data_IF_422688384585
#
_entry.id   IF_422688384585
#
_cell.length_a   1.000
_cell.length_b   1.000
_cell.length_c   1.000
_cell.angle_alpha   90.00
_cell.angle_beta   90.00
_cell.angle_gamma   90.00
#
_symmetry.space_group_name_H-M   'P 1'
#
loop_
_entity.id
_entity.type
_entity.pdbx_description
1 polymer ?
#
# COMPACT_ATOMS: atom_id res chain seq x y z
N UNK A 1 -14.41 -6.65 7.53
CA UNK A 1 -13.94 -7.59 6.52
C UNK A 1 -12.92 -8.61 6.88
N UNK A 2 -12.59 -8.97 8.43
CA UNK A 2 -11.64 -9.93 8.59
C UNK A 2 -10.89 -11.12 7.96
N UNK A 3 -9.99 -9.40 7.37
CA UNK A 3 -8.86 -9.54 6.46
C UNK A 3 -7.80 -9.75 7.60
N UNK A 4 -6.91 -10.58 7.30
CA UNK A 4 -5.36 -10.36 7.96
C UNK A 4 -4.32 -9.47 7.44
N UNK A 5 -4.05 -8.48 8.24
CA UNK A 5 -3.49 -6.62 8.27
C UNK A 5 -2.31 -6.82 8.42
N UNK A 6 -1.38 -6.76 8.21
CA UNK A 6 0.31 -6.24 8.41
C UNK A 6 0.25 -4.87 8.39
N UNK A 7 0.65 -3.64 9.62
CA UNK A 7 0.76 -2.37 9.50
C UNK A 7 2.08 -2.54 9.48
N UNK A 8 3.29 -1.96 8.69
CA UNK A 8 4.86 -1.79 8.53
C UNK A 8 4.50 0.16 8.86
N UNK A 9 5.58 0.07 9.87
CA UNK A 9 5.44 1.53 10.48
C UNK A 9 7.12 1.70 10.43
N UNK A 10 7.51 2.54 9.66
CA UNK A 10 9.16 2.88 9.57
C UNK A 10 9.68 3.97 8.82
N UNK A 11 10.63 3.88 9.27
CA UNK A 11 11.36 5.84 8.77
C UNK A 11 12.26 5.55 7.55
N UNK A 12 11.92 6.16 6.65
CA UNK A 12 12.62 6.01 5.30
C UNK A 12 13.53 7.40 5.10
N UNK A 13 14.72 6.92 4.89
CA UNK A 13 15.69 8.01 4.65
C UNK A 13 15.76 8.08 3.08
N UNK A 14 15.55 9.16 2.61
CA UNK A 14 16.12 9.97 1.14
C UNK A 14 17.98 10.55 1.00
N UNK A 15 18.94 10.66 1.23
CA UNK A 15 20.26 11.00 0.91
C UNK A 15 19.92 11.40 0.02
N UNK A 16 19.46 11.66 -0.69
CA UNK A 16 19.84 12.53 -2.70
C UNK A 16 18.71 13.76 -2.05
N UNK A 17 18.11 13.85 -1.42
CA UNK A 17 17.21 15.07 -0.70
C UNK A 17 17.17 15.20 0.60
N UNK A 18 18.93 14.81 1.27
CA UNK A 18 18.90 14.84 2.72
C UNK A 18 17.29 14.77 3.83
N UNK A 19 16.60 14.18 3.48
CA UNK A 19 15.42 14.12 4.37
C UNK A 19 14.98 12.78 4.80
N UNK A 20 14.61 12.96 6.22
CA UNK A 20 14.15 11.43 6.63
C UNK A 20 12.37 11.32 6.54
N UNK A 21 11.58 10.39 6.15
CA UNK A 21 10.08 10.56 6.39
C UNK A 21 9.39 9.29 6.65
N UNK A 22 8.61 8.99 7.86
CA UNK A 22 7.77 8.30 8.35
C UNK A 22 6.92 7.50 7.58
N UNK A 23 6.47 6.39 7.34
CA UNK A 23 5.64 6.32 6.48
C UNK A 23 4.84 4.51 7.23
N UNK A 24 3.73 4.80 7.22
CA UNK A 24 2.91 3.69 7.71
C UNK A 24 2.30 2.84 6.58
N UNK A 25 2.62 1.72 6.16
CA UNK A 25 1.87 0.76 5.07
C UNK A 25 0.50 0.26 5.68
N UNK A 26 -0.54 -0.05 5.44
CA UNK A 26 -1.58 -1.47 5.48
C UNK A 26 -1.63 -2.03 4.72
N UNK A 27 -0.98 -2.98 4.61
CA UNK A 27 -1.02 -4.84 3.63
C UNK A 27 -1.46 -5.83 4.33
N UNK A 28 -2.24 -6.29 3.29
CA UNK A 28 -2.90 -7.60 2.93
C UNK A 28 -2.69 -8.53 1.96
N UNK A 29 -2.67 -9.72 2.56
CA UNK A 29 -2.71 -10.91 1.14
C UNK A 29 -4.00 -11.79 1.17
N UNK A 30 -4.06 -11.67 -0.22
CA UNK A 30 -5.11 -13.16 -0.21
C UNK A 30 -4.29 -14.48 -1.37
N UNK A 31 -4.52 -14.75 -0.51
CA UNK A 31 -3.58 -16.78 -1.11
C UNK A 31 -4.31 -16.82 -2.33
N UNK A 32 -3.76 -17.60 -3.47
CA UNK A 32 -4.44 -17.90 -4.34
C UNK A 32 -4.40 -19.38 -4.48
N UNK A 33 -5.84 -20.05 -4.98
CA UNK A 33 -5.51 -21.56 -4.98
C UNK A 33 -4.16 -21.71 -5.69
N UNK A 34 -3.64 -21.46 -6.77
CA UNK A 34 -2.43 -22.27 -7.99
C UNK A 34 -1.89 -21.06 -8.42
N UNK A 35 -1.22 -20.33 -7.58
CA UNK A 35 -0.76 -18.91 -7.51
C UNK A 35 1.06 -19.32 -8.48
N UNK A 36 0.69 -18.61 -10.05
CA UNK A 36 1.91 -18.51 -10.15
C UNK A 36 2.69 -17.23 -10.56
N UNK A 37 1.74 -16.05 -9.75
CA UNK A 37 2.30 -14.65 -9.22
C UNK A 37 1.63 -14.46 -8.64
N UNK A 38 2.01 -12.81 -8.31
CA UNK A 38 1.37 -11.67 -7.63
C UNK A 38 1.59 -10.57 -7.90
N UNK A 39 -0.24 -10.28 -8.11
CA UNK A 39 -0.73 -9.49 -8.16
C UNK A 39 -1.16 -8.16 -7.33
N UNK A 40 -0.32 -6.96 -7.30
CA UNK A 40 -0.07 -5.74 -5.94
C UNK A 40 -1.16 -4.89 -6.60
N UNK A 41 -1.98 -4.64 -5.49
CA UNK A 41 -3.28 -3.04 -5.92
C UNK A 41 -2.61 -2.22 -4.86
N UNK A 42 -2.37 -1.25 -4.89
CA UNK A 42 -1.76 -0.18 -4.58
C UNK A 42 -2.58 1.46 -4.94
N UNK A 43 -2.92 1.79 -3.80
CA UNK A 43 -3.37 3.18 -3.25
C UNK A 43 -2.24 4.32 -1.81
N UNK A 44 -2.56 5.11 -2.17
CA UNK A 44 -2.39 5.98 -0.78
C UNK A 44 -3.04 6.70 0.06
N UNK A 45 -3.18 6.63 1.46
CA UNK A 45 -4.22 7.42 1.94
C UNK A 45 -3.46 9.03 2.47
N UNK A 46 -2.53 9.35 2.23
CA UNK A 46 -2.05 10.83 2.92
C UNK A 46 -2.75 11.60 1.78
N UNK A 47 -2.77 13.21 1.89
CA UNK A 47 -2.88 14.19 1.06
C UNK A 47 -1.97 14.92 1.57
N UNK A 48 -2.24 15.88 0.76
CA UNK A 48 -1.57 17.32 1.34
C UNK A 48 -1.81 18.21 2.03
N UNK A 49 -1.00 19.15 2.57
CA UNK A 49 -1.67 20.20 3.81
C UNK A 49 -3.20 21.35 3.17
N UNK A 50 -3.23 21.27 1.86
CA UNK A 50 -4.10 22.27 1.23
C UNK A 50 -5.23 21.72 0.53
N UNK A 51 -5.03 20.58 0.28
CA UNK A 51 -6.33 19.66 -0.73
C UNK A 51 -6.71 18.60 0.07
N UNK A 52 -7.86 17.85 0.13
CA UNK A 52 -8.66 17.06 0.68
C UNK A 52 -8.15 15.57 -0.13
N UNK A 53 -7.73 15.79 -1.34
CA UNK A 53 -6.82 14.19 -1.94
C UNK A 53 -7.73 13.40 -2.28
N UNK A 54 -9.49 13.62 -2.96
CA UNK A 54 -10.09 12.71 -3.32
C UNK A 54 -9.60 12.44 -4.47
N UNK A 55 -9.12 12.75 -5.35
CA UNK A 55 -8.49 12.53 -6.65
C UNK A 55 -6.67 12.18 -6.29
N UNK A 56 -6.57 12.19 -5.51
CA UNK A 56 -5.48 12.12 -5.25
C UNK A 56 -4.82 11.39 -3.41
N UNK A 57 -5.49 10.21 -3.39
CA UNK A 57 -5.49 9.31 -4.08
C UNK A 57 -7.05 8.62 -3.40
N UNK A 58 -8.06 9.57 -2.70
CA UNK A 58 -9.23 9.06 -1.62
C UNK A 58 -10.03 8.44 -2.56
N UNK A 59 -10.06 8.32 -3.70
CA UNK A 59 -11.13 7.45 -4.58
C UNK A 59 -10.41 6.32 -4.34
N UNK A 60 -9.29 6.15 -5.00
CA UNK A 60 -8.33 4.60 -4.85
C UNK A 60 -8.76 4.26 -3.79
N UNK A 61 -8.02 4.91 -2.62
CA UNK A 61 -8.69 3.74 -1.56
C UNK A 61 -9.81 3.20 -1.12
N UNK A 62 -11.00 3.81 -1.79
CA UNK A 62 -12.09 3.38 -1.24
C UNK A 62 -12.40 2.85 -2.33
N UNK A 63 -11.84 2.93 -3.83
CA UNK A 63 -12.03 0.92 -4.74
C UNK A 63 -11.81 0.15 -4.32
N UNK A 64 -10.18 0.55 -3.88
CA UNK A 64 -9.40 -0.97 -3.40
C UNK A 64 -9.57 -1.39 -2.03
N UNK A 65 -10.57 -0.40 -1.40
CA UNK A 65 -11.25 -1.43 -0.02
C UNK A 65 -12.50 -2.12 -0.62
N UNK A 66 -13.49 -1.76 -1.71
CA UNK A 66 -14.12 -2.43 -2.42
C UNK A 66 -14.25 -3.48 -3.29
N UNK A 67 -12.72 -3.31 -3.69
CA UNK A 67 -12.11 -4.50 -4.73
C UNK A 67 -11.85 -6.01 -3.35
N UNK A 68 -11.14 -5.48 -2.50
CA UNK A 68 -10.70 -6.15 -1.03
C UNK A 68 -11.83 -6.85 -0.46
N UNK A 69 -13.37 -6.05 -0.14
CA UNK A 69 -14.46 -6.58 0.23
C UNK A 69 -14.44 -7.67 -0.95
N UNK A 70 -15.09 -7.71 -1.79
CA UNK A 70 -15.59 -8.38 -3.34
C UNK A 70 -14.50 -9.82 -3.47
N UNK A 71 -12.96 -9.55 -3.67
CA UNK A 71 -11.99 -10.32 -4.00
C UNK A 71 -12.13 -11.80 -2.59
N UNK A 72 -12.18 -10.95 -1.33
CA UNK A 72 -12.28 -11.84 -0.02
C UNK A 72 -12.82 -13.55 -0.45
N UNK A 73 -14.01 -13.04 -0.92
CA UNK A 73 -15.20 -13.71 -0.92
C UNK A 73 -15.19 -14.91 -2.48
N UNK A 74 -14.06 -14.88 -3.35
CA UNK A 74 -13.98 -15.07 -4.69
C UNK A 74 -12.34 -16.48 -4.71
N UNK A 75 -12.96 -17.36 -5.24
CA UNK A 75 -11.61 -18.60 -5.81
C UNK A 75 -10.69 -17.24 -6.66
N UNK A 76 -9.77 -16.91 -6.02
CA UNK A 76 -8.34 -16.61 -6.46
C UNK A 76 -7.42 -17.12 -7.12
N UNK A 77 -7.25 -16.93 -8.41
CA UNK A 77 -6.30 -17.96 -8.85
C UNK A 77 -4.73 -17.44 -8.29
N UNK A 78 -4.36 -16.45 -8.43
CA UNK A 78 -2.81 -15.79 -7.73
C UNK A 78 -3.00 -15.37 -6.53
N UNK A 79 -1.90 -14.79 -6.42
CA UNK A 79 -1.73 -14.12 -4.96
C UNK A 79 -2.24 -13.10 -5.17
N UNK A 80 -3.00 -12.14 -4.33
CA UNK A 80 -3.32 -10.90 -4.44
C UNK A 80 -2.97 -9.92 -3.42
N UNK A 81 -2.27 -8.85 -3.10
CA UNK A 81 -1.77 -7.74 -2.27
C UNK A 81 -2.32 -7.03 -2.20
N UNK A 82 -3.55 -6.02 -1.14
CA UNK A 82 -3.64 -4.57 -1.57
C UNK A 82 -2.35 -4.57 -0.55
N UNK A 83 -2.29 -2.75 -0.81
CA UNK A 83 -1.36 -2.26 -0.20
C UNK A 83 -1.64 -0.63 -0.30
N UNK A 84 -2.14 -0.21 1.17
CA UNK A 84 -2.41 1.43 1.22
C UNK A 84 -0.92 1.66 2.03
N UNK A 85 -0.71 2.91 1.20
CA UNK A 85 0.86 3.58 1.67
C UNK A 85 0.05 4.43 2.17
N UNK A 86 0.97 5.11 3.31
CA UNK A 86 0.61 6.60 3.96
C UNK A 86 2.41 7.25 4.14
N UNK A 87 2.16 8.38 4.02
CA UNK A 87 3.42 9.07 4.69
C UNK A 87 2.88 9.91 6.00
N UNK A 88 4.04 10.20 7.09
CA UNK A 88 3.26 10.82 8.07
C UNK A 88 4.60 12.05 8.20
N UNK A 89 4.91 13.28 7.56
CA UNK A 89 5.60 14.61 7.48
C UNK A 89 5.07 15.57 6.92
N UNK A 90 6.24 16.26 6.39
CA UNK A 90 6.18 17.54 5.50
C UNK A 90 6.80 17.41 4.54
N UNK A 91 6.04 17.53 3.53
CA UNK A 91 6.86 17.38 1.74
C UNK A 91 6.36 15.88 0.92
N UNK A 92 5.10 16.09 0.09
CA UNK A 92 4.77 14.90 -0.86
C UNK A 92 5.94 14.64 -2.11
N UNK A 93 6.31 13.30 -1.71
CA UNK A 93 7.07 13.06 -2.63
C UNK A 93 6.76 11.28 -2.55
N UNK A 94 5.66 11.26 -3.72
CA UNK A 94 5.27 9.82 -4.28
C UNK A 94 6.62 8.99 -4.55
N UNK A 95 6.15 7.66 -4.59
CA UNK A 95 7.07 6.53 -5.11
C UNK A 95 8.00 6.37 -4.66
N UNK A 96 8.59 6.39 -3.35
CA UNK A 96 9.97 5.46 -2.80
C UNK A 96 10.53 4.25 -1.83
N UNK A 97 8.41 4.36 -0.72
CA UNK A 97 8.32 3.86 0.12
C UNK A 97 7.89 2.73 0.59
N UNK A 98 7.87 1.26 -0.85
CA UNK A 98 7.81 0.43 -0.64
C UNK A 98 9.00 -0.31 -0.85
N UNK A 99 9.73 -0.02 0.02
CA UNK A 99 11.18 -0.87 -0.32
C UNK A 99 12.12 -1.54 0.62
N UNK A 100 11.97 -3.22 0.85
CA UNK A 100 12.91 -3.65 1.88
C UNK A 100 12.81 -4.36 3.01
N UNK A 101 11.06 -4.27 3.66
CA UNK A 101 11.21 -4.73 4.81
C UNK A 101 9.48 -6.04 4.88
N UNK A 102 9.23 -6.10 3.58
CA UNK A 102 8.37 -7.67 3.75
C UNK A 102 8.84 -8.78 3.27
N UNK A 103 8.13 -9.85 3.14
CA UNK A 103 8.70 -11.39 2.68
C UNK A 103 8.54 -11.27 1.45
N UNK A 104 7.59 -10.13 0.96
CA UNK A 104 6.82 -10.35 -0.52
C UNK A 104 7.28 -9.41 -1.48
N UNK A 105 8.18 -8.98 -1.00
CA UNK A 105 8.85 -7.99 -1.97
C UNK A 105 10.58 -8.06 -2.27
N UNK A 106 10.93 -8.75 -3.07
CA UNK A 106 11.82 -8.89 -3.60
C UNK A 106 12.17 -7.59 -5.14
N UNK A 107 13.26 -6.64 -4.67
CA UNK A 107 13.67 -5.62 -5.36
C UNK A 107 12.55 -4.34 -5.35
N UNK A 108 12.66 -3.67 -5.47
CA UNK A 108 12.26 -2.05 -5.84
C UNK A 108 14.10 -1.63 -6.10
#
# INVERSE_FOLDING_TARGET
>A
MGLDVEVQDTIVHKPEMERATRVQNIITKMEGSDSSGTVMLAAHYDSTFVSPGASDDGYGVAALMETARILKDMSLKNDVIILITGWRGIGASWCTCFCKRTSMGKRC
#
